data_IF_258058239381
#
_entry.id   IF_258058239381
#
_cell.length_a   1.000
_cell.length_b   1.000
_cell.length_c   1.000
_cell.angle_alpha   90.00
_cell.angle_beta   90.00
_cell.angle_gamma   90.00
#
_symmetry.space_group_name_H-M   'P 1'
#
loop_
_entity.id
_entity.type
_entity.pdbx_description
1 polymer ?
#
# COMPACT_ATOMS: atom_id res chain seq x y z
N UNK A 1 -8.71 -9.92 1.47
CA UNK A 1 -8.94 -9.02 2.69
C UNK A 1 -7.54 -9.42 3.74
N UNK A 2 -7.02 -8.69 4.38
CA UNK A 2 -6.03 -8.79 5.30
C UNK A 2 -6.21 -8.37 6.74
N UNK A 3 -7.55 -7.73 6.98
CA UNK A 3 -8.48 -7.56 8.24
C UNK A 3 -8.96 -9.15 8.51
N UNK A 4 -9.44 -10.06 9.68
CA UNK A 4 -10.43 -10.35 10.02
C UNK A 4 -11.79 -10.31 9.94
N UNK A 5 -12.94 -11.34 9.42
CA UNK A 5 -14.39 -10.60 9.67
C UNK A 5 -15.02 -11.61 10.61
N UNK A 6 -16.01 -10.76 11.29
CA UNK A 6 -17.02 -11.24 12.17
C UNK A 6 -17.53 -13.15 11.48
N UNK A 7 -16.58 -13.51 11.48
CA UNK A 7 -17.33 -15.00 11.43
C UNK A 7 -17.65 -15.90 12.90
N UNK A 8 -18.47 -16.65 12.86
CA UNK A 8 -19.31 -17.77 14.48
C UNK A 8 -18.58 -18.91 14.11
N UNK A 9 -18.64 -19.79 15.12
CA UNK A 9 -18.19 -20.92 14.73
C UNK A 9 -19.02 -22.28 13.90
N UNK A 10 -20.32 -21.79 13.28
CA UNK A 10 -21.11 -22.60 12.87
C UNK A 10 -20.10 -21.74 11.17
N UNK A 11 -19.75 -20.98 10.92
CA UNK A 11 -19.25 -20.31 9.76
C UNK A 11 -20.19 -19.63 9.12
N UNK A 12 -21.10 -19.13 9.96
CA UNK A 12 -21.91 -17.93 9.56
C UNK A 12 -21.32 -16.39 9.47
N UNK A 13 -21.41 -15.64 8.49
CA UNK A 13 -20.83 -14.34 8.84
C UNK A 13 -21.57 -13.50 9.26
N UNK A 14 -21.63 -12.45 10.44
CA UNK A 14 -22.46 -11.13 10.59
C UNK A 14 -21.64 -10.15 10.60
N UNK A 15 -21.48 -9.38 9.50
CA UNK A 15 -20.60 -8.31 9.29
C UNK A 15 -21.57 -6.69 9.36
N UNK A 16 -20.90 -5.91 10.12
CA UNK A 16 -21.49 -4.47 9.64
C UNK A 16 -21.03 -3.96 9.23
N UNK A 17 -21.85 -3.05 8.20
CA UNK A 17 -20.54 -2.02 7.20
C UNK A 17 -19.62 -1.09 8.03
N UNK A 18 -19.33 -1.16 8.93
CA UNK A 18 -17.90 -0.83 9.60
C UNK A 18 -17.09 -1.71 9.35
N UNK A 19 -17.48 -3.15 9.47
CA UNK A 19 -16.11 -3.93 9.31
C UNK A 19 -15.54 -4.16 8.03
N UNK A 20 -16.40 -3.89 7.07
CA UNK A 20 -15.86 -3.56 5.47
C UNK A 20 -14.74 -2.21 5.56
N UNK A 21 -15.55 -1.19 5.75
CA UNK A 21 -15.49 0.16 5.91
C UNK A 21 -14.34 0.88 7.20
N UNK A 22 -13.37 -0.04 7.46
CA UNK A 22 -12.56 0.69 8.40
C UNK A 22 -11.38 1.23 7.92
N UNK A 23 -10.09 2.20 9.10
CA UNK A 23 -9.26 2.26 9.23
C UNK A 23 -8.32 1.50 8.06
N UNK A 24 -8.32 0.52 8.17
CA UNK A 24 -7.20 -0.11 7.48
C UNK A 24 -7.59 -0.37 6.14
N UNK A 25 -8.84 -0.47 5.81
CA UNK A 25 -9.67 -0.73 4.30
C UNK A 25 -9.30 0.34 4.05
N UNK A 26 -9.94 1.76 4.66
CA UNK A 26 -9.66 3.01 3.95
C UNK A 26 -8.08 2.99 3.44
N UNK A 27 -6.81 3.02 4.51
CA UNK A 27 -5.74 2.73 4.12
C UNK A 27 -4.98 2.19 2.93
N UNK A 28 -5.85 1.01 3.04
CA UNK A 28 -5.10 -0.01 2.01
C UNK A 28 -5.82 0.39 0.29
N UNK A 29 -7.10 1.21 0.51
CA UNK A 29 -7.69 1.60 -0.80
C UNK A 29 -7.04 2.74 -1.27
N UNK A 30 -6.59 3.78 -0.28
CA UNK A 30 -5.54 4.61 -0.91
C UNK A 30 -4.43 4.16 -1.02
N UNK A 31 -3.89 3.35 -0.96
CA UNK A 31 -2.26 3.14 -0.93
C UNK A 31 -2.73 2.39 -2.29
N UNK A 32 -3.69 1.48 -2.94
CA UNK A 32 -3.91 1.19 -4.25
C UNK A 32 -4.29 2.20 -5.19
N UNK A 33 -4.67 2.88 -4.81
CA UNK A 33 -5.14 4.32 -5.81
C UNK A 33 -3.78 4.86 -5.87
N UNK A 34 -2.70 5.12 -4.90
CA UNK A 34 -1.70 5.36 -5.07
C UNK A 34 -0.91 4.74 -6.24
N UNK A 35 -0.47 4.10 -5.49
CA UNK A 35 0.42 2.94 -6.77
C UNK A 35 -0.29 3.20 -8.11
N UNK A 36 -1.47 2.97 -8.30
CA UNK A 36 -1.74 2.57 -9.61
C UNK A 36 -1.83 3.88 -10.38
N UNK A 37 -1.28 5.25 -9.76
CA UNK A 37 -1.37 6.51 -10.34
C UNK A 37 0.05 6.79 -10.27
N UNK A 38 1.06 6.28 -9.50
CA UNK A 38 2.69 6.36 -10.07
C UNK A 38 2.86 5.65 -10.82
N UNK A 39 2.35 4.26 -10.96
CA UNK A 39 2.12 3.23 -11.98
C UNK A 39 1.92 4.00 -13.86
N UNK A 40 1.07 4.88 -13.38
CA UNK A 40 0.17 5.58 -14.77
C UNK A 40 1.77 6.73 -15.31
N UNK A 41 2.26 7.59 -13.99
CA UNK A 41 3.28 8.45 -13.81
C UNK A 41 4.14 7.86 -14.57
N UNK A 42 4.83 6.82 -13.93
CA UNK A 42 6.34 6.52 -14.31
C UNK A 42 6.00 5.90 -16.13
N UNK A 43 5.10 5.25 -16.54
CA UNK A 43 4.62 4.87 -17.48
C UNK A 43 4.35 6.45 -18.74
N UNK A 44 3.96 7.29 -18.07
CA UNK A 44 3.73 8.46 -19.23
C UNK A 44 5.27 9.02 -18.67
N UNK A 45 6.07 8.84 -17.93
CA UNK A 45 7.66 9.48 -18.12
C UNK A 45 8.21 8.92 -18.61
N UNK A 46 8.37 7.27 -18.96
CA UNK A 46 8.96 6.56 -19.90
C UNK A 46 8.29 6.35 -21.60
N UNK A 47 7.36 6.62 -21.91
CA UNK A 47 6.67 7.70 -23.24
C UNK A 47 6.64 8.50 -23.50
N UNK A 48 6.93 9.78 -22.72
CA UNK A 48 7.00 10.94 -23.03
C UNK A 48 8.65 11.92 -22.99
N UNK A 49 8.40 13.37 -23.62
CA UNK A 49 9.43 13.78 -24.16
C UNK A 49 8.95 15.43 -23.32
N UNK A 50 10.30 15.95 -22.95
CA UNK A 50 9.32 17.46 -22.72
C UNK A 50 9.31 17.71 -21.12
N UNK A 51 8.19 18.83 -21.72
CA UNK A 51 7.67 19.12 -20.32
C UNK A 51 6.83 18.56 -19.82
N UNK A 52 6.34 17.24 -20.42
CA UNK A 52 5.42 16.51 -19.66
C UNK A 52 5.87 15.26 -19.37
N UNK A 53 7.45 15.02 -19.73
CA UNK A 53 8.00 14.24 -19.07
C UNK A 53 7.99 14.35 -17.56
N UNK A 54 8.92 16.09 -17.65
CA UNK A 54 8.96 16.59 -16.45
C UNK A 54 8.18 16.73 -15.36
N UNK A 55 7.35 17.46 -15.53
CA UNK A 55 5.81 17.49 -14.75
C UNK A 55 5.42 15.92 -14.16
N UNK A 56 5.25 14.66 -15.11
CA UNK A 56 4.81 13.36 -14.98
C UNK A 56 6.32 13.02 -13.76
N UNK A 57 7.41 13.05 -13.94
CA UNK A 57 8.61 12.79 -12.68
C UNK A 57 8.34 13.73 -11.55
N UNK A 58 8.40 15.00 -11.64
CA UNK A 58 7.96 15.94 -10.46
C UNK A 58 6.46 15.39 -9.81
N UNK A 59 5.74 14.85 -10.12
CA UNK A 59 4.22 14.11 -9.69
C UNK A 59 4.54 13.16 -9.03
N UNK A 60 5.21 12.29 -9.87
CA UNK A 60 5.69 11.03 -9.09
C UNK A 60 6.88 11.30 -7.97
N UNK A 61 7.59 11.93 -7.89
CA UNK A 61 8.61 11.98 -6.71
C UNK A 61 7.76 12.40 -5.54
N UNK A 62 6.83 13.30 -5.57
CA UNK A 62 6.08 13.69 -4.60
C UNK A 62 5.03 12.94 -4.14
N UNK A 63 4.53 12.02 -4.62
CA UNK A 63 3.35 11.01 -4.66
C UNK A 63 4.08 9.87 -3.67
N UNK A 64 5.87 9.57 -4.55
CA UNK A 64 6.78 8.46 -3.40
C UNK A 64 6.96 8.93 -2.40
N UNK A 65 6.97 10.12 -1.66
CA UNK A 65 6.69 10.87 -0.38
C UNK A 65 5.52 10.28 0.47
N UNK A 66 4.47 10.53 -0.04
CA UNK A 66 2.97 9.99 0.02
C UNK A 66 2.86 8.29 0.01
N UNK A 67 3.89 8.19 -0.43
CA UNK A 67 3.48 6.27 -0.42
C UNK A 67 4.04 6.11 0.64
N UNK A 68 5.65 6.28 0.88
CA UNK A 68 6.13 6.34 2.16
C UNK A 68 5.62 6.10 4.05
N UNK A 69 5.43 7.40 3.96
CA UNK A 69 4.25 7.94 4.89
C UNK A 69 2.70 6.52 4.82
N UNK A 70 2.22 6.41 3.85
CA UNK A 70 1.37 5.24 3.85
C UNK A 70 2.09 4.07 3.96
N UNK A 71 2.48 3.37 3.44
CA UNK A 71 3.78 2.36 4.11
C UNK A 71 4.01 1.85 5.52
N UNK A 72 4.59 2.92 6.22
CA UNK A 72 4.99 3.26 7.60
C UNK A 72 3.06 3.22 8.28
N UNK A 73 2.51 3.48 7.96
CA UNK A 73 0.81 3.78 8.42
C UNK A 73 0.51 2.47 8.76
N UNK A 74 0.43 1.95 6.97
CA UNK A 74 0.42 0.21 6.63
C UNK A 74 0.46 -0.60 7.74
N UNK A 75 1.76 -0.59 7.78
CA UNK A 75 3.04 -1.65 9.03
C UNK A 75 2.40 -1.55 10.23
N UNK A 76 2.35 -0.13 11.01
CA UNK A 76 1.81 -0.21 12.17
C UNK A 76 0.32 -0.71 12.34
N UNK A 77 -0.39 -0.54 11.25
CA UNK A 77 -1.73 -0.63 11.84
C UNK A 77 -1.91 -2.19 11.46
N UNK A 78 -1.18 -2.91 10.48
CA UNK A 78 -1.14 -4.12 10.17
C UNK A 78 -0.79 -5.09 11.38
N UNK A 79 0.38 -4.06 12.40
CA UNK A 79 0.64 -5.13 13.80
C UNK A 79 -0.34 -4.83 14.80
N UNK A 80 -1.25 -3.66 14.85
CA UNK A 80 -2.40 -3.76 15.55
C UNK A 80 -3.96 -4.26 15.22
N UNK A 81 -3.90 -4.57 13.94
CA UNK A 81 -5.41 -4.92 13.81
C UNK A 81 -5.22 -6.48 12.84
N UNK A 82 -3.83 -6.54 12.68
CA UNK A 82 -3.97 -8.59 12.29
C UNK A 82 -2.93 -8.90 13.07
N UNK A 83 -3.38 -10.31 13.63
CA UNK A 83 -2.76 -11.38 13.96
C UNK A 83 -1.05 -11.98 13.37
N UNK A 84 -0.86 -11.10 12.08
CA UNK A 84 -0.13 -12.09 11.32
C UNK A 84 1.08 -12.05 11.64
N UNK A 85 1.59 -10.81 12.69
CA UNK A 85 3.19 -10.64 13.29
C UNK A 85 3.04 -11.48 14.43
N UNK A 86 1.72 -12.57 15.44
CA UNK A 86 1.88 -12.66 16.21
C UNK A 86 1.62 -14.35 15.24
N UNK A 87 1.37 -14.66 14.11
CA UNK A 87 1.07 -16.51 13.74
C UNK A 87 2.32 -16.99 12.79
N UNK A 88 3.15 -15.47 12.17
CA UNK A 88 3.94 -15.90 11.29
C UNK A 88 5.00 -14.83 10.90
N UNK A 89 5.48 -14.32 12.48
CA UNK A 89 6.53 -13.10 12.57
C UNK A 89 7.43 -12.94 11.70
N UNK A 90 8.17 -14.05 10.85
CA UNK A 90 9.38 -14.28 10.28
C UNK A 90 9.12 -13.75 8.79
N UNK A 91 8.11 -14.93 8.53
CA UNK A 91 7.56 -13.90 7.24
C UNK A 91 6.50 -12.87 6.99
N UNK A 92 5.92 -12.29 7.68
CA UNK A 92 5.21 -11.16 7.36
C UNK A 92 7.11 -10.32 7.70
N UNK A 93 7.48 -10.39 8.46
CA UNK A 93 8.34 -9.27 8.78
C UNK A 93 9.15 -9.10 7.21
N UNK A 94 9.65 -10.08 6.56
CA UNK A 94 10.56 -10.18 5.80
C UNK A 94 10.01 -9.69 4.22
N UNK A 95 8.03 -9.80 4.33
CA UNK A 95 7.33 -9.57 3.60
C UNK A 95 7.35 -7.72 3.25
N UNK A 96 6.87 -7.18 4.90
CA UNK A 96 7.30 -5.73 5.10
C UNK A 96 8.50 -5.20 3.94
N UNK A 97 9.53 -5.71 4.73
CA UNK A 97 10.90 -5.48 4.46
C UNK A 97 11.17 -5.39 2.88
N UNK A 98 10.94 -6.23 2.41
CA UNK A 98 10.31 -6.78 0.65
C UNK A 98 10.10 -5.16 0.06
N UNK A 99 8.76 -5.33 0.81
CA UNK A 99 7.62 -4.33 0.01
C UNK A 99 9.01 -2.56 0.02
N UNK A 100 9.36 -2.39 1.10
CA UNK A 100 10.26 -1.18 1.56
C UNK A 100 10.93 -0.97 0.78
N UNK A 101 11.80 -2.04 0.18
CA UNK A 101 13.31 -1.97 -0.37
C UNK A 101 12.75 -1.76 -2.18
N UNK A 102 11.49 -2.77 -2.19
CA UNK A 102 11.24 -2.54 -3.74
C UNK A 102 10.85 -0.92 -4.15
N UNK A 103 10.38 -0.52 -3.10
CA UNK A 103 9.26 1.17 -2.88
C UNK A 103 10.53 1.68 -3.20
N UNK A 104 12.05 1.47 -2.78
CA UNK A 104 12.75 2.18 -2.90
C UNK A 104 13.49 2.23 -4.36
N UNK A 105 13.93 1.09 -4.40
CA UNK A 105 13.96 0.73 -6.18
C UNK A 105 13.37 1.54 -6.68
N UNK A 106 11.96 1.49 -7.28
CA UNK A 106 11.26 1.78 -7.74
C UNK A 106 11.24 3.21 -7.96
N UNK A 107 11.32 4.07 -6.57
CA UNK A 107 11.66 5.58 -6.45
C UNK A 107 12.97 5.99 -7.25
N UNK A 108 14.31 5.07 -6.86
CA UNK A 108 15.31 5.56 -7.37
C UNK A 108 15.08 5.10 -9.09
N UNK A 109 14.44 4.79 -9.68
CA UNK A 109 14.27 4.13 -10.87
C UNK A 109 13.27 5.48 -11.73
N UNK A 110 12.62 6.57 -10.92
CA UNK A 110 12.26 7.47 -11.44
C UNK A 110 12.87 8.78 -11.81
N UNK A 111 14.59 8.67 -11.30
CA UNK A 111 15.91 9.53 -11.31
C UNK A 111 16.46 8.54 -12.63
#
# INVERSE_FOLDING_TARGET
LVQGMPLDANGNMHAQFTDYFNLFSIVGGVALTLLCYLHGMNYIALKTEGPIRERARNYAEILYGVLYVGLVVFAVLMYFKTDFYEKNFAVTLILTLAIVVLTVIANVGVF
#
